data_IF_888570882007
#
_entry.id   IF_888570882007
#
_cell.length_a   1.000
_cell.length_b   1.000
_cell.length_c   1.000
_cell.angle_alpha   90.00
_cell.angle_beta   90.00
_cell.angle_gamma   90.00
#
_symmetry.space_group_name_H-M   'P 1'
#
loop_
_entity.id
_entity.type
_entity.pdbx_description
1 polymer ?
#
# COMPACT_ATOMS: atom_id res chain seq x y z
N UNK A 1 -1.76 -1.10 2.07
CA UNK A 1 -1.19 -2.40 2.65
C UNK A 1 -0.89 -1.64 3.80
N UNK A 2 -0.21 -0.39 3.63
CA UNK A 2 0.04 0.26 5.73
C UNK A 2 -0.90 0.62 6.03
N UNK A 3 -2.30 1.29 5.88
CA UNK A 3 -3.30 1.18 6.71
C UNK A 3 -3.86 -0.26 7.45
N UNK A 4 -3.75 -1.46 6.56
CA UNK A 4 -3.73 -2.61 7.44
C UNK A 4 -2.67 -3.15 8.53
N UNK A 5 -1.29 -2.57 8.34
CA UNK A 5 -0.32 -2.71 8.92
C UNK A 5 -0.76 -1.82 9.91
N UNK A 6 -1.51 -0.91 10.23
CA UNK A 6 -1.39 0.63 11.21
C UNK A 6 -2.53 -0.19 12.06
N UNK A 7 -4.00 -0.93 11.18
CA UNK A 7 -5.06 -0.93 12.03
C UNK A 7 -5.38 -2.23 12.40
N UNK A 8 -4.59 -3.86 11.83
CA UNK A 8 -4.86 -4.74 12.19
C UNK A 8 -5.92 -5.34 11.71
N UNK A 9 -6.54 -4.85 10.66
CA UNK A 9 -7.88 -5.12 9.92
C UNK A 9 -8.23 -4.32 8.43
N UNK A 10 -8.52 -5.39 7.86
CA UNK A 10 -8.57 -5.15 5.90
C UNK A 10 -10.14 -4.17 6.49
N UNK A 11 -11.11 -4.64 7.19
CA UNK A 11 -11.93 -3.78 6.54
C UNK A 11 -12.35 -2.27 7.71
N UNK A 12 -11.25 -2.47 8.85
CA UNK A 12 -10.90 -0.53 8.98
C UNK A 12 -10.11 -0.18 8.18
N UNK A 13 -8.72 -0.51 7.31
CA UNK A 13 -8.82 0.14 6.30
C UNK A 13 -9.08 -0.18 5.30
N UNK A 14 -9.78 -0.33 5.04
CA UNK A 14 -10.91 -0.33 3.71
C UNK A 14 -11.99 1.08 4.29
N UNK A 15 -12.43 1.20 5.71
CA UNK A 15 -12.94 2.44 5.85
C UNK A 15 -12.22 3.55 6.16
N UNK A 16 -11.21 3.47 6.34
CA UNK A 16 -10.15 4.83 6.57
C UNK A 16 -10.00 4.82 5.18
N UNK A 17 -9.81 3.99 3.76
CA UNK A 17 -9.56 4.64 2.53
C UNK A 17 -10.64 4.90 1.87
N UNK A 18 -12.00 5.23 2.64
CA UNK A 18 -13.64 5.74 1.74
C UNK A 18 -13.41 4.48 0.74
N UNK A 19 -13.38 2.93 0.97
CA UNK A 19 -13.26 1.99 0.47
C UNK A 19 -14.57 0.84 0.68
N UNK A 20 -15.21 0.37 -0.11
CA UNK A 20 -15.94 -0.89 0.81
C UNK A 20 -14.90 -2.37 0.47
N UNK A 21 -15.11 -2.91 1.75
CA UNK A 21 -14.39 -3.77 2.06
C UNK A 21 -14.52 -5.02 1.05
N UNK A 22 -15.41 -5.08 0.40
CA UNK A 22 -15.32 -5.99 -0.80
C UNK A 22 -14.28 -5.46 -1.50
N UNK A 23 -14.52 -4.32 -2.21
CA UNK A 23 -13.30 -3.83 -2.96
C UNK A 23 -11.95 -3.97 -2.43
N UNK A 24 -11.69 -3.72 -1.57
CA UNK A 24 -10.42 -3.89 -0.92
C UNK A 24 -9.76 -5.44 -0.68
N UNK A 25 -10.65 -6.07 -0.34
CA UNK A 25 -10.24 -7.54 -0.35
C UNK A 25 -10.24 -7.99 -2.38
N UNK A 26 -10.96 -7.70 -3.04
CA UNK A 26 -10.89 -7.66 -4.23
C UNK A 26 -9.44 -7.35 -4.56
N UNK A 27 -9.05 -6.53 -4.58
CA UNK A 27 -7.71 -5.38 -4.79
C UNK A 27 -6.81 -6.82 -4.43
N UNK A 28 -6.96 -6.69 -2.80
CA UNK A 28 -5.72 -8.15 -2.30
C UNK A 28 -5.97 -9.03 -3.07
N UNK A 29 -6.77 -9.74 -3.46
CA UNK A 29 -7.10 -11.07 -4.19
C UNK A 29 -6.41 -11.15 -5.64
N UNK A 30 -6.61 -10.30 -6.24
CA UNK A 30 -5.58 -9.63 -7.78
C UNK A 30 -4.48 -9.87 -7.76
N UNK A 31 -3.79 -8.81 -6.27
CA UNK A 31 -2.50 -8.77 -6.39
C UNK A 31 -1.99 -9.99 -5.98
N UNK A 32 -2.29 -10.65 -4.78
CA UNK A 32 -1.68 -12.34 -4.70
C UNK A 32 -1.93 -12.85 -5.91
N UNK A 33 -3.19 -13.08 -6.46
CA UNK A 33 -2.96 -13.85 -7.72
C UNK A 33 -1.86 -13.63 -8.38
N UNK A 34 -1.80 -12.77 -9.28
CA UNK A 34 -0.66 -11.90 -10.13
C UNK A 34 0.68 -12.32 -9.45
N UNK A 35 1.00 -12.23 -8.35
CA UNK A 35 2.69 -12.23 -7.65
C UNK A 35 2.47 -13.92 -7.19
N UNK A 36 1.98 -14.75 -7.28
CA UNK A 36 1.85 -16.20 -6.69
C UNK A 36 1.89 -16.50 -5.25
N UNK A 37 1.73 -14.99 -4.48
CA UNK A 37 2.25 -15.56 -2.86
C UNK A 37 0.68 -14.86 -2.46
N UNK A 38 0.87 -14.62 -0.94
CA UNK A 38 -0.30 -14.11 0.18
C UNK A 38 0.53 -12.95 0.35
N UNK A 39 -0.55 -12.23 0.21
CA UNK A 39 0.15 -10.56 1.02
C UNK A 39 -0.46 -10.66 2.24
N UNK A 40 -1.76 -10.88 2.70
CA UNK A 40 -2.13 -10.54 4.13
C UNK A 40 -2.67 -12.09 4.55
N UNK A 41 -2.25 -12.24 5.57
CA UNK A 41 -2.78 -13.73 6.44
C UNK A 41 -4.18 -12.92 7.35
N UNK A 42 -5.58 -13.92 7.08
CA UNK A 42 -6.56 -13.43 7.32
C UNK A 42 -6.82 -14.45 8.98
N UNK A 43 -7.29 -13.94 9.79
CA UNK A 43 -7.72 -14.85 11.30
C UNK A 43 -9.22 -14.24 10.89
N UNK A 44 -10.10 -15.55 11.27
CA UNK A 44 -11.58 -16.05 11.25
C UNK A 44 -11.73 -15.06 13.01
N UNK A 45 -12.38 -14.26 13.08
CA UNK A 45 -12.79 -13.87 14.44
C UNK A 45 -14.20 -14.68 14.58
N UNK A 46 -14.55 -15.18 15.86
CA UNK A 46 -15.88 -15.18 16.48
C UNK A 46 -16.29 -13.76 16.96
N UNK A 47 -16.84 -13.58 18.15
CA UNK A 47 -17.44 -12.46 18.83
C UNK A 47 -16.71 -11.20 18.65
N UNK A 48 -15.38 -11.44 18.96
CA UNK A 48 -14.52 -9.71 18.45
C UNK A 48 -14.30 -9.51 17.13
N UNK A 49 -14.29 -10.05 16.28
CA UNK A 49 -14.00 -10.14 14.92
C UNK A 49 -13.11 -10.62 14.05
N UNK A 50 -12.61 -10.30 12.86
CA UNK A 50 -11.94 -11.19 12.27
C UNK A 50 -10.53 -10.17 12.16
N UNK A 51 -9.26 -10.31 12.74
CA UNK A 51 -8.03 -9.78 12.07
C UNK A 51 -7.11 -10.36 10.76
N UNK A 52 -6.35 -9.18 10.60
CA UNK A 52 -5.80 -9.40 9.22
C UNK A 52 -4.75 -8.42 9.33
N UNK A 53 -3.65 -9.20 8.86
CA UNK A 53 -2.31 -8.92 8.92
C UNK A 53 -1.21 -8.76 8.25
N UNK A 54 -0.31 -7.88 7.23
CA UNK A 54 0.87 -8.47 6.66
C UNK A 54 1.00 -9.47 6.58
N UNK A 55 1.77 -10.50 5.76
CA UNK A 55 2.38 -11.71 5.86
C UNK A 55 4.04 -10.98 5.56
N UNK A 56 4.81 -11.63 6.01
CA UNK A 56 6.71 -11.55 6.14
C UNK A 56 6.57 -10.68 4.04
N UNK A 57 6.31 -11.50 3.38
CA UNK A 57 6.44 -10.95 1.96
C UNK A 57 5.58 -9.99 1.12
N UNK A 58 3.96 -9.82 2.12
CA UNK A 58 3.80 -8.54 2.07
C UNK A 58 4.04 -7.44 2.63
N UNK A 59 5.09 -7.40 3.84
CA UNK A 59 5.95 -6.86 4.47
C UNK A 59 6.75 -6.37 3.73
N UNK A 60 7.58 -7.65 2.89
CA UNK A 60 8.59 -6.67 2.11
C UNK A 60 8.65 -5.98 0.68
N UNK A 61 7.38 -6.90 0.56
CA UNK A 61 6.59 -6.17 -0.94
C UNK A 61 6.55 -4.25 -0.34
N UNK A 62 6.10 -4.21 0.45
CA UNK A 62 5.73 -3.06 1.17
C UNK A 62 6.92 -1.58 1.08
N UNK A 63 7.66 -2.13 1.54
CA UNK A 63 9.29 -1.84 1.80
C UNK A 63 9.81 -1.56 0.48
N UNK A 64 9.86 -2.32 -0.37
CA UNK A 64 10.27 -2.33 -1.76
C UNK A 64 9.50 -1.38 -2.42
N UNK A 65 8.25 -1.34 -2.24
CA UNK A 65 7.55 -0.32 -3.31
C UNK A 65 7.71 1.46 -2.23
N UNK A 66 7.56 1.45 -1.16
CA UNK A 66 8.44 2.86 -0.63
C UNK A 66 9.33 2.98 -0.88
N UNK A 67 10.42 2.51 -0.88
CA UNK A 67 11.74 2.81 -1.38
C UNK A 67 11.46 3.25 -2.97
N UNK A 68 10.95 2.42 -3.93
CA UNK A 68 10.84 3.00 -5.47
C UNK A 68 10.02 4.36 -5.69
N UNK A 69 9.08 4.30 -4.64
CA UNK A 69 8.11 5.89 -4.60
C UNK A 69 9.02 6.88 -3.93
N UNK A 70 9.71 6.51 -2.89
CA UNK A 70 10.90 7.71 -2.56
C UNK A 70 11.65 8.24 -3.58
N UNK A 71 12.41 7.43 -4.28
CA UNK A 71 13.51 7.17 -5.11
C UNK A 71 12.66 8.24 -6.57
N UNK A 72 11.62 7.86 -7.17
CA UNK A 72 10.67 8.15 -8.03
C UNK A 72 10.63 9.80 -7.30
N UNK A 73 9.80 10.04 -6.28
CA UNK A 73 9.58 10.91 -6.52
C UNK A 73 11.08 12.41 -5.71
N UNK A 74 11.68 11.79 -5.64
CA UNK A 74 13.02 13.20 -5.03
C UNK A 74 13.46 13.03 -7.14
N UNK A 75 13.28 12.21 -7.65
CA UNK A 75 14.23 12.03 -9.06
C UNK A 75 13.02 13.20 -9.81
N UNK A 76 11.91 13.03 -9.61
CA UNK A 76 10.94 13.91 -10.54
C UNK A 76 10.78 15.61 -10.02
N UNK A 77 10.65 15.62 -8.30
CA UNK A 77 11.55 16.70 -7.77
C UNK A 77 12.31 17.69 -7.99
N UNK A 78 13.58 16.76 -8.17
CA UNK A 78 15.03 17.17 -8.96
C UNK A 78 14.83 17.72 -10.48
N UNK A 79 14.02 17.28 -11.06
CA UNK A 79 13.94 17.62 -12.77
C UNK A 79 12.61 19.07 -12.51
N UNK A 80 11.81 19.22 -11.43
CA UNK A 80 10.91 20.41 -11.56
C UNK A 80 11.91 21.37 -11.14
N UNK A 81 12.98 21.30 -9.93
CA UNK A 81 13.54 22.32 -9.84
C UNK A 81 14.65 22.60 -11.08
N UNK A 82 15.27 21.94 -11.74
CA UNK A 82 15.96 21.92 -12.77
C UNK A 82 15.48 22.77 -14.02
N UNK A 83 14.11 22.52 -14.55
CA UNK A 83 12.91 23.05 -15.35
C UNK A 83 12.55 24.74 -14.88
N UNK A 84 12.42 24.87 -13.78
CA UNK A 84 11.93 26.13 -12.80
C UNK A 84 12.95 26.66 -12.55
N UNK A 85 14.65 26.85 -12.68
CA UNK A 85 15.60 27.40 -12.97
C UNK A 85 15.89 27.94 -14.55
N UNK A 86 14.99 27.17 -15.55
CA UNK A 86 16.04 27.17 -16.70
C UNK A 86 14.72 28.52 -17.31
N UNK A 87 13.93 28.22 -16.87
CA UNK A 87 12.27 29.19 -16.96
C UNK A 87 12.63 31.03 -16.81
N UNK A 88 13.53 30.80 -15.46
CA UNK A 88 13.44 31.94 -14.81
C UNK A 88 15.22 33.03 -15.07
N UNK A 89 15.60 32.46 -16.05
CA UNK A 89 16.82 32.84 -16.83
C UNK A 89 16.78 34.10 -18.20
N UNK A 90 15.31 34.33 -18.17
CA UNK A 90 14.79 35.30 -19.56
C UNK A 90 13.93 36.34 -18.75
#
# INVERSE_FOLDING_TARGET
LEAIEECGSIAKAASNLDMSYRYALHRISLAEKRLGFKIVKRSRGGASGGSSELTSEGKALLIKYKKIEREVSRLLKSEKYRFKAKQNDY
#
